data_IF_907306675496
#
_entry.id   IF_907306675496
#
_cell.length_a   1.000
_cell.length_b   1.000
_cell.length_c   1.000
_cell.angle_alpha   90.00
_cell.angle_beta   90.00
_cell.angle_gamma   90.00
#
_symmetry.space_group_name_H-M   'P 1'
#
loop_
_entity.id
_entity.type
_entity.pdbx_description
1 polymer ?
#
# COMPACT_ATOMS: atom_id res chain seq x y z
N UNK A 1 6.24 -64.36 -42.92
CA UNK A 1 6.56 -63.37 -43.73
C UNK A 1 6.21 -62.38 -43.16
N UNK A 2 6.66 -60.85 -43.19
CA UNK A 2 6.59 -59.64 -42.93
C UNK A 2 5.00 -59.09 -41.91
N UNK A 3 5.31 -58.50 -41.53
CA UNK A 3 5.90 -56.93 -41.35
C UNK A 3 5.99 -56.10 -39.92
N UNK A 4 7.34 -55.39 -40.30
CA UNK A 4 7.89 -54.31 -39.78
C UNK A 4 7.83 -53.03 -39.57
N UNK A 5 7.44 -52.17 -38.94
CA UNK A 5 7.35 -50.80 -38.48
C UNK A 5 7.18 -50.10 -37.15
N UNK A 6 8.59 -50.13 -36.95
CA UNK A 6 9.31 -48.54 -37.62
C UNK A 6 9.10 -48.04 -36.82
N UNK A 7 9.05 -47.27 -35.42
CA UNK A 7 10.15 -46.09 -35.41
C UNK A 7 9.50 -44.47 -35.50
N UNK A 8 8.95 -43.65 -34.66
CA UNK A 8 9.42 -42.50 -34.08
C UNK A 8 8.62 -41.57 -33.23
N UNK A 9 9.16 -41.87 -31.86
CA UNK A 9 9.96 -40.41 -31.50
C UNK A 9 9.10 -39.24 -31.86
N UNK A 10 8.02 -39.32 -30.72
CA UNK A 10 7.69 -37.92 -30.38
C UNK A 10 8.17 -37.78 -28.67
N UNK A 11 9.62 -37.70 -29.18
CA UNK A 11 10.22 -36.93 -27.47
C UNK A 11 9.85 -35.56 -27.90
N UNK A 12 8.75 -35.23 -27.60
CA UNK A 12 8.33 -33.12 -27.52
C UNK A 12 9.72 -32.95 -26.46
N UNK A 13 10.54 -32.21 -27.39
CA UNK A 13 11.12 -31.64 -27.30
C UNK A 13 11.17 -30.30 -26.67
N UNK A 14 10.83 -30.60 -25.11
CA UNK A 14 10.41 -29.67 -24.00
C UNK A 14 12.21 -29.24 -23.52
N UNK A 15 13.27 -28.95 -24.18
CA UNK A 15 14.42 -28.30 -24.39
C UNK A 15 13.86 -26.31 -24.89
N UNK A 16 13.02 -26.14 -24.47
CA UNK A 16 13.14 -24.34 -24.45
C UNK A 16 14.63 -24.00 -24.52
N UNK A 17 14.48 -23.70 -25.69
CA UNK A 17 15.89 -23.16 -26.13
C UNK A 17 16.20 -22.01 -25.16
N UNK A 18 17.10 -22.34 -24.27
CA UNK A 18 17.42 -21.25 -23.05
C UNK A 18 18.55 -20.00 -23.83
N UNK A 19 17.74 -19.44 -25.00
CA UNK A 19 18.17 -18.59 -25.63
C UNK A 19 19.08 -17.26 -24.47
N UNK A 20 19.83 -16.87 -25.24
CA UNK A 20 20.96 -15.68 -24.45
C UNK A 20 20.07 -14.75 -24.37
N UNK A 21 18.95 -14.44 -24.90
CA UNK A 21 17.55 -13.01 -25.15
C UNK A 21 16.58 -13.77 -23.85
N UNK A 22 16.55 -14.83 -23.67
CA UNK A 22 15.58 -15.53 -22.77
C UNK A 22 16.06 -15.14 -21.54
N UNK A 23 17.15 -15.86 -21.18
CA UNK A 23 17.69 -15.05 -19.76
C UNK A 23 17.92 -13.66 -19.56
N UNK A 24 18.45 -12.99 -20.08
CA UNK A 24 18.53 -11.47 -20.24
C UNK A 24 17.31 -10.81 -20.31
N UNK A 25 16.06 -11.53 -20.57
CA UNK A 25 14.51 -11.15 -20.53
C UNK A 25 14.40 -11.54 -19.19
N UNK A 26 14.36 -12.66 -18.26
CA UNK A 26 14.28 -12.87 -17.17
C UNK A 26 14.77 -12.46 -15.90
N UNK A 27 15.92 -11.97 -16.65
CA UNK A 27 16.98 -11.42 -15.52
C UNK A 27 16.18 -9.30 -15.41
N UNK A 28 15.79 -9.33 -16.49
CA UNK A 28 14.94 -7.95 -16.68
C UNK A 28 13.97 -7.82 -15.57
N UNK A 29 13.33 -8.65 -15.61
CA UNK A 29 11.70 -8.91 -15.00
C UNK A 29 12.28 -8.94 -13.68
N UNK A 30 12.83 -9.50 -13.42
CA UNK A 30 13.29 -9.83 -11.70
C UNK A 30 14.13 -8.53 -11.65
N UNK A 31 14.97 -7.80 -12.68
CA UNK A 31 15.67 -6.35 -12.05
C UNK A 31 13.88 -5.35 -12.01
N UNK A 32 13.29 -5.59 -12.28
CA UNK A 32 11.93 -4.66 -12.52
C UNK A 32 11.21 -4.76 -11.33
N UNK A 33 11.25 -6.23 -11.17
CA UNK A 33 10.66 -6.49 -9.71
C UNK A 33 11.04 -6.02 -8.48
N UNK A 34 12.70 -6.20 -8.09
CA UNK A 34 13.48 -5.57 -7.58
C UNK A 34 13.21 -4.20 -7.34
N UNK A 35 13.79 -3.39 -8.50
CA UNK A 35 13.01 -2.10 -8.37
C UNK A 35 11.77 -1.83 -7.77
N UNK A 36 10.81 -2.09 -8.13
CA UNK A 36 9.43 -2.05 -7.52
C UNK A 36 9.14 -2.74 -6.23
N UNK A 37 9.67 -3.15 -5.37
CA UNK A 37 10.39 -3.82 -4.11
C UNK A 37 11.07 -3.32 -3.62
N UNK A 38 12.02 -2.70 -4.12
CA UNK A 38 13.01 -1.20 -3.33
C UNK A 38 11.96 0.10 -3.08
N UNK A 39 10.81 0.77 -4.17
CA UNK A 39 10.10 1.61 -3.94
C UNK A 39 9.39 1.16 -2.85
N UNK A 40 8.51 0.08 -2.65
CA UNK A 40 7.72 -0.60 -1.94
C UNK A 40 8.37 -0.79 0.05
N UNK A 41 9.58 -1.12 -0.39
CA UNK A 41 10.41 -1.09 0.81
C UNK A 41 10.80 0.32 1.59
N UNK A 42 11.01 1.31 0.35
CA UNK A 42 11.34 2.77 1.15
C UNK A 42 9.45 3.49 1.83
N UNK A 43 8.71 2.66 0.91
CA UNK A 43 7.47 3.03 1.10
C UNK A 43 7.09 2.37 2.58
N UNK A 44 7.36 1.33 2.87
CA UNK A 44 7.33 0.12 4.44
C UNK A 44 8.22 1.25 5.69
N UNK A 45 9.20 1.51 5.18
CA UNK A 45 10.26 2.32 6.26
C UNK A 45 9.57 3.31 6.30
N UNK A 46 9.43 4.34 5.10
CA UNK A 46 8.51 5.80 5.88
C UNK A 46 7.01 5.40 6.20
N UNK A 47 6.41 4.41 5.91
CA UNK A 47 5.25 4.19 6.89
C UNK A 47 4.98 4.22 8.35
N UNK A 48 5.71 3.89 9.31
CA UNK A 48 5.94 4.48 10.30
C UNK A 48 6.18 5.76 10.53
N UNK A 49 6.86 6.46 10.35
CA UNK A 49 6.48 8.29 10.34
C UNK A 49 5.70 8.52 10.17
N UNK A 50 4.64 7.91 8.67
CA UNK A 50 3.55 8.24 8.77
C UNK A 50 2.59 8.08 9.09
N UNK A 51 2.35 7.11 10.00
CA UNK A 51 1.15 6.78 10.80
C UNK A 51 1.54 7.63 11.86
N UNK A 52 2.72 7.88 12.57
CA UNK A 52 2.87 8.50 13.70
C UNK A 52 2.22 9.85 13.28
N UNK A 53 2.67 10.28 12.05
CA UNK A 53 2.19 11.87 11.21
C UNK A 53 0.23 11.67 11.82
N UNK A 54 -0.05 10.58 11.32
CA UNK A 54 -1.64 10.68 11.11
C UNK A 54 -2.10 10.90 12.42
N UNK A 55 -1.50 9.65 13.19
CA UNK A 55 -1.70 9.58 15.19
C UNK A 55 -1.51 10.73 15.61
N UNK A 56 -0.68 11.29 15.33
CA UNK A 56 -0.87 13.25 16.38
C UNK A 56 -1.65 14.06 15.91
N UNK A 57 -1.98 13.81 14.81
CA UNK A 57 -3.12 15.10 13.81
C UNK A 57 -4.17 14.84 14.44
N UNK A 58 -4.59 13.60 14.75
CA UNK A 58 -5.75 12.47 15.51
C UNK A 58 -5.90 12.83 17.04
N UNK A 59 -4.82 12.47 17.45
CA UNK A 59 -4.55 12.74 18.71
C UNK A 59 -5.08 14.32 19.07
N UNK A 60 -4.32 15.24 18.75
CA UNK A 60 -4.40 17.07 18.72
C UNK A 60 -6.03 17.00 18.73
N UNK A 61 -6.79 16.78 17.29
CA UNK A 61 -7.66 16.69 17.00
C UNK A 61 -9.01 16.06 17.97
N UNK A 62 -8.92 15.28 18.69
CA UNK A 62 -9.62 14.26 19.69
C UNK A 62 -9.29 15.23 20.98
N UNK A 63 -8.32 15.65 21.33
CA UNK A 63 -8.18 16.53 22.35
C UNK A 63 -8.56 17.91 22.82
N UNK A 64 -8.59 18.55 21.13
CA UNK A 64 -9.67 20.15 20.70
C UNK A 64 -11.25 19.55 20.90
N UNK A 65 -11.78 18.00 20.17
CA UNK A 65 -13.12 18.11 20.24
C UNK A 65 -13.16 17.79 21.83
N UNK A 66 -12.69 17.06 22.46
CA UNK A 66 -13.16 16.81 23.51
C UNK A 66 -12.94 18.10 24.90
N UNK A 67 -12.27 18.74 24.40
CA UNK A 67 -11.97 19.93 25.35
C UNK A 67 -13.09 20.60 25.05
N UNK A 68 -13.42 20.80 23.84
CA UNK A 68 -14.47 22.02 23.92
C UNK A 68 -16.23 21.33 24.24
N UNK A 69 -16.37 19.66 23.87
CA UNK A 69 -17.52 19.39 24.73
C UNK A 69 -17.34 19.31 26.18
N UNK A 70 -15.79 18.88 26.79
CA UNK A 70 -16.08 18.38 28.56
C UNK A 70 -16.69 20.01 28.94
N UNK A 71 -15.82 21.09 28.47
CA UNK A 71 -16.52 22.35 29.38
C UNK A 71 -17.60 23.12 28.34
N UNK A 72 -18.33 22.21 27.97
CA UNK A 72 -19.66 22.72 27.69
C UNK A 72 -19.65 24.08 26.89
N UNK A 73 -18.39 24.05 26.26
CA UNK A 73 -18.36 25.43 25.43
C UNK A 73 -19.37 25.79 24.53
N UNK A 74 -20.09 25.02 24.23
CA UNK A 74 -21.53 25.36 23.48
C UNK A 74 -22.12 26.77 23.93
N UNK A 75 -22.39 26.59 25.19
CA UNK A 75 -22.96 27.65 26.09
C UNK A 75 -22.32 28.92 25.97
N UNK A 76 -21.50 28.80 26.33
CA UNK A 76 -20.65 30.26 26.53
C UNK A 76 -20.19 30.62 24.80
N UNK A 77 -19.78 30.18 24.11
CA UNK A 77 -19.52 29.98 23.21
C UNK A 77 -20.76 30.85 21.73
N UNK A 78 -21.56 30.43 22.19
CA UNK A 78 -22.85 30.30 21.10
C UNK A 78 -23.01 29.21 20.18
N UNK A 79 -23.66 28.92 19.49
CA UNK A 79 -24.20 27.83 18.70
C UNK A 79 -23.53 28.30 17.45
N UNK A 80 -23.54 29.47 16.69
CA UNK A 80 -22.23 29.55 15.49
C UNK A 80 -20.80 29.92 15.90
N UNK A 81 -20.31 30.02 16.42
CA UNK A 81 -18.86 29.64 16.63
C UNK A 81 -18.59 28.78 16.87
N UNK A 82 -19.06 27.90 18.05
CA UNK A 82 -19.26 26.43 18.33
C UNK A 82 -19.28 25.81 16.74
N UNK A 83 -19.95 25.86 16.39
CA UNK A 83 -19.59 25.59 14.95
C UNK A 83 -18.59 25.57 13.99
N UNK A 84 -18.34 27.04 14.15
CA UNK A 84 -16.85 27.47 12.68
C UNK A 84 -15.44 26.77 14.00
N UNK A 85 -15.62 26.91 14.95
CA UNK A 85 -14.07 26.05 15.92
C UNK A 85 -14.50 24.49 15.46
N UNK A 86 -15.43 23.80 15.77
CA UNK A 86 -15.58 22.55 15.27
C UNK A 86 -15.37 22.42 13.76
N UNK A 87 -15.89 23.00 13.16
CA UNK A 87 -15.44 23.09 11.74
C UNK A 87 -13.59 23.25 10.75
N UNK A 88 -13.14 24.30 11.61
CA UNK A 88 -11.93 24.67 11.89
C UNK A 88 -10.96 23.51 12.23
N UNK A 89 -11.22 22.88 13.20
CA UNK A 89 -10.98 21.39 14.28
C UNK A 89 -11.33 20.32 13.05
N UNK A 90 -11.63 20.07 12.05
CA UNK A 90 -11.60 19.46 10.67
C UNK A 90 -10.54 19.42 9.73
N UNK A 91 -10.02 20.72 9.90
CA UNK A 91 -8.80 20.92 9.02
C UNK A 91 -8.04 20.01 9.62
N UNK A 92 -7.73 19.63 10.78
CA UNK A 92 -6.39 19.30 11.55
C UNK A 92 -5.83 17.79 10.81
N UNK A 93 -7.06 17.04 10.94
CA UNK A 93 -7.09 15.64 10.10
C UNK A 93 -6.79 15.77 8.82
N UNK A 94 -7.47 16.80 8.16
CA UNK A 94 -7.43 16.67 6.78
C UNK A 94 -5.85 17.26 6.40
N UNK A 95 -5.65 18.32 7.20
CA UNK A 95 -4.20 18.84 6.91
C UNK A 95 -2.91 17.47 7.37
N UNK A 96 -3.04 16.54 8.45
CA UNK A 96 -2.00 15.72 8.80
C UNK A 96 -2.11 14.77 7.79
N UNK A 97 -3.32 14.55 6.92
CA UNK A 97 -3.32 13.48 5.50
C UNK A 97 -2.37 13.89 4.75
N UNK A 98 -2.96 14.92 4.16
CA UNK A 98 -1.96 15.48 2.98
C UNK A 98 -0.57 15.57 3.87
N UNK A 99 0.00 16.33 4.54
CA UNK A 99 1.22 16.42 5.12
C UNK A 99 2.04 14.74 4.91
N UNK A 100 1.10 13.85 5.22
CA UNK A 100 1.46 12.52 5.19
C UNK A 100 1.96 11.84 3.73
N UNK A 101 0.67 11.99 3.35
CA UNK A 101 0.88 11.90 1.70
C UNK A 101 2.04 12.74 1.10
N UNK A 102 2.47 13.63 1.62
CA UNK A 102 3.61 14.15 0.33
C UNK A 102 4.55 13.98 1.32
N UNK A 103 5.02 13.64 2.52
CA UNK A 103 6.29 13.01 3.01
C UNK A 103 6.51 11.51 2.57
N UNK A 104 5.51 10.64 2.24
CA UNK A 104 5.82 8.86 1.55
C UNK A 104 6.13 9.44 0.32
N UNK A 105 4.97 10.21 -0.67
CA UNK A 105 5.68 10.38 -1.71
C UNK A 105 6.66 11.26 -2.14
N UNK A 106 7.60 11.92 -1.54
CA UNK A 106 9.00 12.74 -1.17
C UNK A 106 10.02 11.14 -1.50
N UNK A 107 9.88 10.25 -0.34
CA UNK A 107 10.43 9.54 0.23
C UNK A 107 10.72 8.44 -0.99
N UNK A 108 9.79 8.02 -1.72
CA UNK A 108 9.61 6.78 -2.50
C UNK A 108 9.83 7.33 -3.79
N UNK A 109 9.70 8.77 -4.36
CA UNK A 109 10.50 9.34 -4.68
C UNK A 109 11.86 9.65 -5.09
N UNK A 110 12.63 9.57 -3.87
CA UNK A 110 14.33 9.58 -3.73
C UNK A 110 14.61 8.00 -3.83
N UNK A 111 14.27 6.92 -4.40
CA UNK A 111 14.66 6.07 -4.25
C UNK A 111 15.26 5.73 -6.08
N UNK A 112 16.44 5.59 -6.20
CA UNK A 112 16.88 5.14 -6.90
C UNK A 112 16.70 3.82 -7.66
N UNK A 113 15.95 4.24 -8.91
CA UNK A 113 15.60 2.79 -9.61
C UNK A 113 15.98 3.00 -11.25
N UNK A 114 16.49 1.55 -11.97
CA UNK A 114 17.10 1.35 -13.39
C UNK A 114 18.51 1.79 -13.48
N UNK A 115 19.11 1.53 -12.32
CA UNK A 115 20.58 1.95 -12.26
C UNK A 115 21.11 0.10 -13.03
N UNK A 116 19.95 -0.34 -13.10
CA UNK A 116 20.50 -2.00 -13.58
C UNK A 116 20.20 -1.66 -15.06
N UNK A 117 19.56 -0.97 -15.75
CA UNK A 117 19.42 -1.35 -17.44
C UNK A 117 20.54 -0.68 -18.17
N UNK A 118 21.35 -0.40 -17.94
CA UNK A 118 23.15 0.35 -18.12
C UNK A 118 23.76 -0.83 -17.90
N UNK A 119 23.63 -2.22 -17.20
CA UNK A 119 24.70 -3.40 -17.15
C UNK A 119 23.82 -4.24 -17.67
N UNK A 120 22.44 -4.40 -17.48
CA UNK A 120 22.23 -4.99 -18.61
C UNK A 120 21.93 -4.94 -20.17
N UNK A 121 22.72 -3.69 -20.88
CA UNK A 121 22.66 -3.32 -21.81
C UNK A 121 24.36 -4.36 -22.36
N UNK A 122 25.02 -4.55 -21.39
CA UNK A 122 26.41 -5.60 -21.87
C UNK A 122 25.91 -6.79 -22.35
N UNK A 123 24.96 -7.84 -21.87
CA UNK A 123 24.69 -8.91 -22.52
C UNK A 123 24.39 -10.12 -21.11
N UNK A 124 24.21 -10.94 -21.65
CA UNK A 124 24.03 -12.37 -20.86
C UNK A 124 25.23 -12.27 -19.62
N UNK A 125 26.59 -11.90 -19.98
CA UNK A 125 27.94 -12.37 -18.98
C UNK A 125 27.39 -10.99 -17.69
N UNK A 126 27.32 -9.98 -18.29
CA UNK A 126 26.66 -9.02 -17.09
C UNK A 126 25.42 -9.04 -16.09
N UNK A 127 24.24 -9.72 -16.78
CA UNK A 127 22.93 -10.26 -16.47
C UNK A 127 23.51 -11.07 -15.46
N UNK A 128 24.34 -12.28 -15.18
CA UNK A 128 24.93 -13.43 -14.89
C UNK A 128 25.60 -12.67 -13.83
N UNK A 129 26.53 -11.72 -13.83
CA UNK A 129 27.28 -10.81 -12.65
C UNK A 129 26.73 -9.95 -11.86
N UNK A 130 25.04 -9.52 -12.29
CA UNK A 130 24.14 -9.02 -11.44
C UNK A 130 23.50 -10.00 -10.51
N UNK A 131 23.13 -10.63 -11.02
CA UNK A 131 22.64 -12.33 -9.96
C UNK A 131 23.80 -12.83 -9.52
N UNK A 132 24.61 -12.74 -9.67
CA UNK A 132 25.55 -13.39 -8.33
C UNK A 132 26.46 -12.57 -7.58
N UNK A 133 25.90 -10.68 -7.93
CA UNK A 133 26.64 -10.14 -6.96
C UNK A 133 25.13 -9.46 -5.89
N UNK A 134 23.90 -10.17 -6.57
CA UNK A 134 22.55 -9.63 -5.52
C UNK A 134 22.58 -10.77 -4.19
N UNK A 135 22.52 -9.63 -3.31
CA UNK A 135 22.16 -10.24 -1.01
C UNK A 135 20.45 -10.74 -1.94
N UNK A 136 20.56 -12.00 -1.64
CA UNK A 136 18.95 -12.39 -1.76
C UNK A 136 18.24 -12.40 -0.38
N UNK A 137 19.57 -12.65 0.57
CA UNK A 137 18.98 -12.56 1.99
C UNK A 137 18.06 -11.21 2.31
N UNK A 138 18.48 -10.07 1.70
CA UNK A 138 18.67 -8.87 2.07
C UNK A 138 17.17 -8.18 1.43
N UNK A 139 17.65 -9.22 -0.22
CA UNK A 139 16.12 -9.02 -0.84
C UNK A 139 14.85 -9.55 -0.24
N UNK A 140 14.89 -10.63 -0.11
CA UNK A 140 14.44 -11.56 0.79
C UNK A 140 13.62 -11.03 1.63
N UNK A 141 14.07 -10.05 2.76
CA UNK A 141 13.54 -9.26 3.83
C UNK A 141 13.03 -8.29 3.26
N UNK A 142 13.75 -7.63 2.39
CA UNK A 142 12.81 -6.60 1.89
C UNK A 142 11.50 -6.76 1.23
N UNK A 143 10.73 -7.82 0.34
CA UNK A 143 9.63 -8.04 -0.40
C UNK A 143 9.09 -8.27 0.87
N UNK A 144 9.41 -9.73 2.17
CA UNK A 144 8.74 -9.95 2.93
C UNK A 144 7.80 -8.54 3.93
N UNK A 145 9.06 -7.59 4.06
CA UNK A 145 8.70 -5.99 4.64
C UNK A 145 7.58 -5.24 3.76
N UNK A 146 7.88 -5.76 2.19
CA UNK A 146 6.98 -5.12 1.20
C UNK A 146 5.35 -5.99 1.57
N UNK A 147 5.14 -6.86 1.81
CA UNK A 147 3.66 -7.68 2.02
C UNK A 147 3.13 -6.64 3.43
N UNK A 148 3.53 -6.54 4.27
CA UNK A 148 3.28 -6.58 5.88
C UNK A 148 2.95 -4.49 5.78
N UNK A 149 3.21 -4.40 4.63
CA UNK A 149 3.36 -2.40 4.46
C UNK A 149 2.62 -2.57 3.42
N UNK A 150 1.94 -3.32 2.40
CA UNK A 150 0.82 -3.33 1.64
C UNK A 150 -0.57 -3.55 2.89
N UNK A 151 -0.52 -4.55 3.71
CA UNK A 151 -1.60 -4.28 4.73
C UNK A 151 -1.98 -3.18 5.46
N UNK A 152 -0.57 -2.42 5.42
CA UNK A 152 -0.73 -1.60 6.52
C UNK A 152 -0.98 -0.17 5.78
N UNK A 153 -1.07 -0.20 4.95
CA UNK A 153 -1.26 0.66 3.58
C UNK A 153 -2.77 0.80 3.48
N UNK A 154 -3.06 -1.08 3.39
CA UNK A 154 -4.82 -0.58 3.50
C UNK A 154 -5.37 -0.23 4.50
N UNK A 155 -5.04 -0.49 5.76
CA UNK A 155 -5.64 -0.21 6.68
C UNK A 155 -5.48 1.36 7.33
N UNK A 156 -4.36 2.03 6.30
CA UNK A 156 -3.99 3.66 6.48
C UNK A 156 -5.40 4.14 5.69
N UNK A 157 -5.52 3.49 4.64
CA UNK A 157 -6.21 4.11 3.57
C UNK A 157 -8.00 4.02 4.32
N UNK A 158 -8.39 2.94 5.09
CA UNK A 158 -9.59 2.22 5.45
C UNK A 158 -9.81 3.71 6.89
N UNK A 159 -8.57 4.04 7.78
CA UNK A 159 -8.93 4.98 8.55
C UNK A 159 -8.73 6.35 8.01
N UNK A 160 -8.39 6.51 7.37
CA UNK A 160 -8.05 8.15 6.44
C UNK A 160 -9.83 8.18 5.90
N UNK A 161 -9.85 7.38 5.09
CA UNK A 161 -11.31 7.39 4.76
C UNK A 161 -12.25 7.63 5.60
N UNK A 162 -12.04 6.58 6.48
CA UNK A 162 -13.65 6.66 7.59
C UNK A 162 -13.21 7.95 8.64
N UNK A 163 -12.26 8.44 8.52
CA UNK A 163 -11.94 9.46 9.57
C UNK A 163 -12.77 10.91 8.88
N UNK A 164 -12.62 11.17 7.59
CA UNK A 164 -13.03 11.98 6.42
C UNK A 164 -14.72 11.77 6.26
N UNK A 165 -15.13 10.42 6.28
CA UNK A 165 -16.69 9.85 5.87
C UNK A 165 -17.63 10.37 7.30
N UNK A 166 -17.06 10.10 8.48
CA UNK A 166 -17.62 10.27 9.50
C UNK A 166 -17.27 11.77 9.53
N UNK A 167 -16.33 12.53 9.63
CA UNK A 167 -16.73 14.24 9.72
C UNK A 167 -17.33 14.23 8.53
N UNK A 168 -17.42 14.22 7.25
CA UNK A 168 -18.76 14.35 6.36
C UNK A 168 -19.93 14.53 6.89
N UNK A 169 -20.41 13.20 7.84
CA UNK A 169 -21.91 12.58 7.93
C UNK A 169 -22.08 13.74 9.16
N UNK A 170 -21.30 13.66 10.02
CA UNK A 170 -21.41 14.14 10.87
C UNK A 170 -21.49 15.78 11.21
N UNK A 171 -21.51 17.30 10.16
CA UNK A 171 -21.40 18.14 9.40
C UNK A 171 -23.11 18.08 8.80
N UNK A 172 -22.86 17.22 8.29
CA UNK A 172 -23.76 17.38 7.13
C UNK A 172 -25.20 16.27 8.53
N UNK A 173 -24.99 15.74 9.18
CA UNK A 173 -26.36 15.88 10.32
C UNK A 173 -26.30 16.81 11.07
N UNK A 174 -25.21 17.89 11.34
CA UNK A 174 -25.39 18.79 12.26
C UNK A 174 -25.90 20.03 11.34
N UNK A 175 -26.01 20.08 10.08
CA UNK A 175 -26.71 21.08 9.34
C UNK A 175 -27.94 21.04 9.23
N UNK A 176 -28.26 19.51 8.61
CA UNK A 176 -29.96 19.26 8.73
C UNK A 176 -30.58 19.53 9.84
N UNK A 177 -29.66 19.12 11.12
CA UNK A 177 -30.69 18.89 12.39
C UNK A 177 -30.93 20.57 12.94
N UNK A 178 -29.90 21.45 12.86
CA UNK A 178 -29.94 22.76 12.86
C UNK A 178 -31.27 23.78 12.01
N UNK A 179 -30.78 23.69 10.65
CA UNK A 179 -31.62 23.89 9.46
C UNK A 179 -33.57 23.25 9.47
N UNK A 180 -33.30 21.81 9.18
CA UNK A 180 -34.80 21.29 8.86
C UNK A 180 -35.45 20.91 10.17
N UNK A 181 -34.57 20.98 11.19
CA UNK A 181 -35.45 20.26 12.51
C UNK A 181 -35.77 21.38 14.22
N UNK A 182 -34.71 22.16 13.98
CA UNK A 182 -34.86 22.76 15.06
C UNK A 182 -34.27 22.52 16.25
N UNK A 183 -34.15 21.46 15.92
CA UNK A 183 -33.26 21.07 17.21
C UNK A 183 -31.97 20.58 17.67
N UNK A 184 -31.90 20.91 18.79
CA UNK A 184 -29.79 20.72 19.21
C UNK A 184 -29.64 19.49 19.54
N UNK A 185 -30.76 18.28 19.52
CA UNK A 185 -30.06 16.81 20.03
C UNK A 185 -30.17 16.39 18.79
N UNK A 186 -28.75 16.00 18.01
CA UNK A 186 -28.05 15.38 16.73
C UNK A 186 -27.82 14.30 17.49
N UNK A 187 -28.45 12.58 16.81
CA UNK A 187 -27.59 11.58 16.76
C UNK A 187 -26.42 11.38 17.23
N UNK A 188 -26.53 10.27 18.16
CA UNK A 188 -24.92 10.14 19.08
C UNK A 188 -24.25 10.55 18.06
N UNK A 189 -22.51 10.45 18.43
CA UNK A 189 -21.57 10.50 17.75
C UNK A 189 -20.97 9.02 17.22
N UNK A 190 -21.56 8.26 18.53
CA UNK A 190 -21.31 6.43 18.12
C UNK A 190 -22.30 6.16 16.60
N UNK A 191 -23.24 6.47 16.71
CA UNK A 191 -24.49 6.58 15.06
C UNK A 191 -24.01 7.06 13.82
N UNK A 192 -23.16 7.76 13.64
CA UNK A 192 -22.44 8.33 12.74
C UNK A 192 -20.73 8.09 12.49
N UNK A 193 -20.61 7.48 13.63
CA UNK A 193 -19.25 6.84 13.20
C UNK A 193 -19.82 5.09 13.23
N UNK A 194 -20.40 4.51 13.39
CA UNK A 194 -21.25 3.26 12.43
C UNK A 194 -21.74 3.21 11.45
N UNK A 195 -22.09 4.20 11.06
CA UNK A 195 -22.34 4.57 9.90
C UNK A 195 -21.34 5.09 8.66
N UNK A 196 -20.51 5.54 8.86
CA UNK A 196 -19.36 6.32 8.31
C UNK A 196 -18.29 5.02 7.89
N UNK A 197 -18.71 3.84 9.06
CA UNK A 197 -17.67 2.77 9.14
C UNK A 197 -18.00 1.77 7.96
N UNK A 198 -19.46 1.25 8.15
CA UNK A 198 -20.22 0.99 7.25
C UNK A 198 -20.17 1.33 5.93
N UNK A 199 -20.48 2.70 5.18
CA UNK A 199 -20.18 3.13 4.16
C UNK A 199 -18.32 2.87 3.92
N UNK A 200 -17.08 3.03 4.39
CA UNK A 200 -16.11 2.81 4.03
C UNK A 200 -15.65 1.87 3.93
N UNK A 201 -16.20 0.48 4.57
CA UNK A 201 -16.26 -1.04 4.29
C UNK A 201 -16.56 -1.28 3.00
N UNK A 202 -17.72 -0.97 2.90
CA UNK A 202 -18.44 -1.04 1.39
C UNK A 202 -17.74 -0.51 0.17
N UNK A 203 -17.10 0.41 0.50
CA UNK A 203 -16.49 1.69 -0.40
C UNK A 203 -14.88 1.09 -0.78
N UNK A 204 -14.40 0.48 0.21
CA UNK A 204 -13.24 -0.38 0.11
C UNK A 204 -13.43 -1.44 -0.34
N UNK A 205 -14.08 -2.17 0.16
CA UNK A 205 -14.43 -4.00 -0.05
C UNK A 205 -13.61 -4.13 -1.38
N UNK A 206 -13.98 -3.84 -2.22
CA UNK A 206 -13.59 -4.17 -4.38
C UNK A 206 -11.76 -3.56 -3.78
N UNK A 207 -11.50 -2.77 -3.28
CA UNK A 207 -10.11 -1.86 -3.58
C UNK A 207 -8.88 -3.15 -2.50
N UNK A 208 -9.93 -3.48 -0.95
CA UNK A 208 -9.08 -4.65 -0.12
C UNK A 208 -9.19 -6.10 -1.28
N UNK A 209 -10.25 -6.26 -1.64
CA UNK A 209 -9.95 -7.63 -2.16
C UNK A 209 -9.18 -7.15 -3.75
N UNK A 210 -8.52 -6.37 -4.42
CA UNK A 210 -7.93 -6.17 -5.14
C UNK A 210 -6.73 -6.23 -4.83
N UNK A 211 -6.05 -5.57 -3.75
CA UNK A 211 -4.97 -5.29 -2.86
C UNK A 211 -4.87 -6.82 -2.07
N UNK A 212 -5.50 -7.71 -1.78
CA UNK A 212 -5.32 -8.95 -1.36
C UNK A 212 -4.82 -10.00 -2.61
N UNK A 213 -5.48 -10.10 -3.54
CA UNK A 213 -4.49 -10.15 -5.09
C UNK A 213 -3.01 -9.94 -4.90
N UNK A 214 -2.93 -8.38 -5.08
CA UNK A 214 -1.78 -8.68 -5.66
C UNK A 214 -0.55 -9.09 -4.67
N UNK A 215 -1.05 -8.97 -2.70
CA UNK A 215 -0.33 -9.68 -1.90
C UNK A 215 0.05 -10.97 -2.20
N UNK A 216 -1.27 -12.11 -2.83
CA UNK A 216 -1.09 -13.36 -3.32
C UNK A 216 -0.21 -13.41 -4.43
N UNK A 217 -0.35 -12.52 -5.04
CA UNK A 217 0.97 -12.36 -6.40
C UNK A 217 2.33 -11.96 -6.21
N UNK A 218 2.50 -11.11 -4.87
CA UNK A 218 3.88 -11.26 -4.62
C UNK A 218 4.10 -12.30 -3.86
N UNK A 219 3.71 -12.94 -3.05
CA UNK A 219 3.74 -14.62 -2.55
C UNK A 219 3.79 -15.16 -3.61
N UNK A 220 3.30 -15.30 -4.70
CA UNK A 220 3.77 -16.52 -5.77
C UNK A 220 5.40 -16.32 -6.04
N UNK A 221 5.53 -14.74 -6.48
CA UNK A 221 6.60 -14.08 -7.45
C UNK A 221 7.98 -14.59 -6.30
N UNK A 222 7.77 -14.09 -4.66
CA UNK A 222 8.82 -14.92 -3.96
C UNK A 222 8.86 -16.26 -3.86
N UNK A 223 8.04 -16.75 -4.19
CA UNK A 223 8.24 -18.19 -4.29
C UNK A 223 8.75 -18.87 -5.25
N UNK A 224 8.49 -17.87 -6.48
CA UNK A 224 9.50 -18.29 -7.97
C UNK A 224 10.90 -17.80 -8.04
N UNK A 225 11.12 -16.47 -7.30
CA UNK A 225 12.50 -15.64 -6.89
C UNK A 225 13.63 -16.79 -6.06
N UNK A 226 12.54 -17.30 -5.08
CA UNK A 226 13.33 -18.38 -4.17
C UNK A 226 13.73 -19.72 -4.92
N UNK A 227 12.63 -20.23 -6.08
CA UNK A 227 13.20 -21.33 -6.66
C UNK A 227 14.39 -21.03 -8.05
N UNK A 228 14.28 -20.01 -8.47
CA UNK A 228 14.91 -19.18 -9.56
C UNK A 228 16.46 -19.14 -8.58
N UNK A 229 16.62 -18.50 -7.57
CA UNK A 229 17.92 -17.92 -7.10
C UNK A 229 18.44 -19.47 -6.34
N UNK A 230 17.49 -20.57 -5.95
CA UNK A 230 17.99 -21.77 -5.83
C UNK A 230 18.72 -22.50 -6.70
N UNK A 231 18.15 -22.45 -7.58
CA UNK A 231 18.63 -23.22 -9.40
C UNK A 231 19.81 -22.61 -9.43
N UNK A 232 20.12 -21.29 -9.77
CA UNK A 232 21.09 -20.47 -10.14
C UNK A 232 22.34 -20.56 -9.17
N UNK A 233 22.10 -20.69 -7.32
CA UNK A 233 23.05 -21.34 -6.40
C UNK A 233 23.61 -22.97 -7.22
N UNK A 234 22.33 -23.71 -7.30
CA UNK A 234 22.75 -25.01 -7.72
C UNK A 234 23.91 -25.05 -9.31
N UNK A 235 23.55 -24.26 -10.26
CA UNK A 235 23.64 -24.02 -11.28
C UNK A 235 25.46 -23.43 -11.17
N UNK A 236 25.55 -22.65 -9.93
CA UNK A 236 26.96 -22.50 -9.62
C UNK A 236 28.17 -23.67 -10.08
N UNK A 237 28.83 -23.44 -11.04
CA UNK A 237 30.12 -24.62 -11.56
C UNK A 237 30.83 -24.36 -10.47
#
# INVERSE_FOLDING_TARGET
>A
MHEQDDSSTEKTDMTEMITEESVVSKVQELMETLDSIKKYNAFATSFKKFTLIIVSFLAVFFVIMGTLEFYDMKSPLGSSVFFSASFLALLIPISGIVTGVLFVRRKVNAVRTGEWKEELSHGFPSALKMLGELDWETTFDEISLGKLSYVLYGLMKATAYWVITFSAFRLLGTVVTLLVLQRTETFGAVFWAALAMLVVLFTLGNDLLKRYKEILSLDLLLIELRWFSFEFRKAEF
#
